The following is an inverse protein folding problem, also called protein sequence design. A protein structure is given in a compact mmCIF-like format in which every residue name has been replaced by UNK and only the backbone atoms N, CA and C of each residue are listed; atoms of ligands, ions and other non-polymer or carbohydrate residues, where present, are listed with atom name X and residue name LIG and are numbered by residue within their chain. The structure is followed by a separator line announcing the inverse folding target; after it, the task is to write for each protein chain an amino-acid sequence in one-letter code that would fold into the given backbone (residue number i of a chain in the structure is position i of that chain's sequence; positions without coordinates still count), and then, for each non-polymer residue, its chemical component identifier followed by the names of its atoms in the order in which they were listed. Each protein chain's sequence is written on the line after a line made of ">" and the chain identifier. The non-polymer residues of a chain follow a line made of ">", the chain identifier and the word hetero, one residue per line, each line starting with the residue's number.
data_IF_375548081260
#
_entry.id   IF_375548081260
#
_cell.length_a   1.000
_cell.length_b   1.000
_cell.length_c   1.000
_cell.angle_alpha   90.00
_cell.angle_beta   90.00
_cell.angle_gamma   90.00
#
_symmetry.space_group_name_H-M   'P 1'
#
loop_
_entity.id
_entity.type
_entity.pdbx_description
1 polymer ?
#
# COMPACT_ATOMS: atom_id res chain seq x y z
N UNK A 1 -10.62 -13.58 11.01
CA UNK A 1 -10.79 -14.86 11.71
C UNK A 1 -12.03 -15.30 10.73
N UNK A 2 -13.13 -14.67 10.50
CA UNK A 2 -14.33 -15.33 9.67
C UNK A 2 -14.12 -15.75 8.24
N UNK A 3 -13.42 -14.97 7.60
CA UNK A 3 -13.29 -15.12 5.70
C UNK A 3 -12.20 -16.47 5.12
N UNK A 4 -11.22 -16.58 6.66
CA UNK A 4 -10.16 -17.59 6.26
C UNK A 4 -11.02 -19.04 6.19
N UNK A 5 -11.59 -19.83 6.64
CA UNK A 5 -12.55 -20.73 6.32
C UNK A 5 -12.87 -21.16 4.75
N UNK A 6 -13.44 -20.28 4.51
CA UNK A 6 -13.90 -19.49 3.52
C UNK A 6 -12.72 -19.60 1.92
N UNK A 7 -11.60 -18.95 2.00
CA UNK A 7 -10.49 -18.63 1.68
C UNK A 7 -9.63 -19.98 1.42
N UNK A 8 -9.32 -20.69 2.39
CA UNK A 8 -8.42 -21.75 2.33
C UNK A 8 -9.15 -22.95 1.96
N UNK A 9 -10.22 -22.83 1.41
CA UNK A 9 -11.26 -24.08 0.38
C UNK A 9 -10.81 -23.70 -0.83
N UNK A 10 -10.51 -22.70 -1.71
CA UNK A 10 -9.98 -22.44 -2.73
C UNK A 10 -8.52 -23.15 -2.55
N UNK A 11 -7.51 -23.77 -4.08
CA UNK A 11 -6.33 -23.84 -4.25
C UNK A 11 -5.24 -22.98 -4.27
N UNK A 12 -5.95 -21.43 -4.16
CA UNK A 12 -4.92 -20.58 -4.50
C UNK A 12 -5.50 -19.23 -4.10
N UNK A 13 -5.69 -19.19 -2.85
CA UNK A 13 -6.54 -18.21 -1.82
C UNK A 13 -5.35 -16.80 -1.66
N UNK A 14 -5.81 -15.77 -1.53
CA UNK A 14 -4.55 -14.81 -1.61
C UNK A 14 -5.42 -13.52 -1.28
N UNK A 15 -4.41 -13.22 0.10
CA UNK A 15 -5.47 -11.76 0.53
C UNK A 15 -4.24 -10.34 0.55
N UNK A 16 -4.51 -9.89 0.00
CA UNK A 16 -4.23 -7.89 -0.75
C UNK A 16 -4.76 -7.34 0.43
N UNK A 17 -3.73 -6.78 1.60
CA UNK A 17 -4.28 -5.56 2.39
C UNK A 17 -3.50 -4.36 1.79
N UNK A 18 -4.72 -3.28 1.50
CA UNK A 18 -3.71 -1.46 1.24
C UNK A 18 -3.45 -1.14 2.76
N UNK A 19 -2.66 -0.95 2.86
CA UNK A 19 -1.51 -0.16 3.33
C UNK A 19 -1.39 1.51 2.95
N UNK A 20 -0.24 1.93 3.21
CA UNK A 20 0.18 3.20 2.92
C UNK A 20 2.00 3.15 2.67
N UNK A 21 2.23 3.84 1.68
CA UNK A 21 3.88 4.03 2.09
C UNK A 21 4.36 5.06 3.34
N UNK A 22 3.20 5.71 4.11
CA UNK A 22 3.27 5.82 5.51
C UNK A 22 3.31 5.16 6.52
N UNK A 23 3.14 3.77 6.43
CA UNK A 23 3.52 2.53 6.74
C UNK A 23 4.99 2.35 7.15
N UNK A 24 5.34 2.67 5.97
CA UNK A 24 7.06 2.70 6.08
C UNK A 24 7.95 3.58 6.03
N UNK A 25 7.72 5.13 5.87
CA UNK A 25 7.95 6.48 5.61
C UNK A 25 7.13 7.33 6.78
N UNK A 26 7.51 7.96 7.03
CA UNK A 26 7.63 9.45 8.03
C UNK A 26 6.74 9.86 6.45
N UNK A 27 5.97 11.16 7.38
CA UNK A 27 5.85 12.21 6.65
C UNK A 27 6.80 13.60 6.28
N UNK A 28 6.39 14.10 4.35
CA UNK A 28 7.20 14.99 3.90
C UNK A 28 6.14 16.15 4.92
N UNK A 29 6.68 16.86 5.64
CA UNK A 29 5.87 18.03 6.15
C UNK A 29 6.12 19.71 5.43
N UNK A 30 6.81 19.84 4.97
CA UNK A 30 7.01 20.59 3.28
C UNK A 30 6.23 20.60 2.56
N UNK A 31 5.36 19.38 2.41
CA UNK A 31 4.33 18.88 1.28
C UNK A 31 2.86 19.93 1.96
N UNK A 32 2.74 19.98 3.43
CA UNK A 32 1.47 20.18 3.62
C UNK A 32 1.55 22.16 4.37
N UNK A 33 2.83 22.48 4.19
CA UNK A 33 2.93 23.66 4.23
C UNK A 33 1.69 24.66 3.64
N UNK A 34 0.98 25.97 3.95
CA UNK A 34 -0.12 26.48 3.46
C UNK A 34 -1.29 25.63 3.39
N UNK A 35 -1.29 24.76 3.64
CA UNK A 35 -2.68 23.80 3.62
C UNK A 35 -3.30 23.90 4.64
N UNK A 36 -4.61 23.39 5.06
CA UNK A 36 -4.93 22.54 5.96
C UNK A 36 -4.79 21.17 6.29
N UNK A 37 -3.94 20.48 4.90
CA UNK A 37 -3.86 19.09 5.35
C UNK A 37 -2.91 19.13 6.57
N UNK A 38 -3.04 17.30 6.72
CA UNK A 38 -1.72 16.71 7.53
C UNK A 38 -1.97 15.62 7.82
N UNK A 39 -0.64 14.49 8.09
CA UNK A 39 -0.47 13.34 8.19
C UNK A 39 -0.80 12.82 9.96
N UNK A 40 -2.41 12.49 9.92
CA UNK A 40 -2.50 11.72 11.47
C UNK A 40 -1.11 10.62 11.80
N UNK A 41 -0.44 11.27 13.06
CA UNK A 41 0.07 9.48 13.72
C UNK A 41 -0.14 8.74 13.71
N UNK A 42 -1.89 8.57 14.12
CA UNK A 42 -2.35 7.11 14.50
C UNK A 42 -2.68 6.50 12.63
N UNK A 43 -3.14 7.35 11.99
CA UNK A 43 -2.74 6.52 10.49
C UNK A 43 -1.99 6.00 9.93
N UNK A 44 -0.65 6.85 10.21
CA UNK A 44 0.79 5.71 10.09
C UNK A 44 1.36 4.49 10.93
N UNK A 45 0.88 4.69 12.01
CA UNK A 45 1.33 3.63 12.99
C UNK A 45 0.02 2.68 12.52
N UNK A 46 -1.42 3.15 12.00
CA UNK A 46 -2.29 2.24 11.68
C UNK A 46 -2.32 1.02 10.22
N UNK A 47 -0.94 2.03 9.44
CA UNK A 47 -0.70 1.39 8.33
C UNK A 47 0.50 0.58 8.84
N UNK A 48 1.20 1.42 9.32
CA UNK A 48 2.34 0.09 9.57
C UNK A 48 2.54 -1.14 10.53
N UNK A 49 1.13 -1.38 11.00
CA UNK A 49 0.75 -1.94 11.71
C UNK A 49 0.06 -3.36 10.94
N UNK A 50 -0.59 -2.82 10.06
CA UNK A 50 -1.52 -3.69 8.69
C UNK A 50 -0.23 -4.27 8.28
N UNK A 51 1.07 -3.01 7.52
CA UNK A 51 2.13 -3.99 6.97
C UNK A 51 2.82 -5.59 7.40
N UNK A 52 2.70 -5.39 9.04
CA UNK A 52 3.26 -5.97 9.87
C UNK A 52 2.83 -7.36 10.16
N UNK A 53 1.38 -6.60 10.39
CA UNK A 53 0.06 -7.67 10.38
C UNK A 53 -0.22 -8.80 9.18
N UNK A 54 0.11 -8.16 8.09
CA UNK A 54 0.32 -8.97 6.57
C UNK A 54 1.55 -10.11 6.62
N UNK A 55 2.43 -9.94 7.17
CA UNK A 55 3.56 -10.73 7.60
C UNK A 55 3.43 -11.85 8.39
N UNK A 56 2.68 -11.30 10.02
CA UNK A 56 2.66 -12.36 10.42
C UNK A 56 1.44 -13.31 10.29
N UNK A 57 0.56 -12.41 9.42
CA UNK A 57 -0.56 -13.50 8.81
C UNK A 57 -0.19 -14.69 7.88
N UNK A 58 0.89 -14.13 6.80
CA UNK A 58 1.38 -14.80 5.80
C UNK A 58 2.40 -16.26 6.93
N UNK A 59 2.80 -16.08 7.81
CA UNK A 59 3.84 -17.25 8.34
C UNK A 59 2.47 -18.17 9.28
N UNK A 60 0.99 -17.58 9.31
CA UNK A 60 0.19 -18.25 10.46
C UNK A 60 -0.62 -19.11 9.31
N UNK A 61 -1.11 -18.69 8.00
CA UNK A 61 -2.03 -19.39 6.87
C UNK A 61 -1.13 -20.10 6.10
N UNK A 62 0.25 -19.78 5.81
CA UNK A 62 1.07 -20.64 4.72
C UNK A 62 0.96 -22.41 5.43
N UNK A 63 0.78 -22.91 4.02
CA UNK A 63 0.91 -22.73 2.63
C UNK A 63 -0.45 -22.82 2.27
N UNK A 64 -1.62 -22.59 2.88
CA UNK A 64 -2.82 -22.80 2.43
C UNK A 64 -3.04 -21.22 1.45
N UNK A 65 -2.86 -20.18 2.32
CA UNK A 65 -2.70 -18.75 1.72
C UNK A 65 -1.98 -17.81 1.36
N UNK A 66 -1.68 -17.22 0.73
CA UNK A 66 -0.53 -15.99 0.47
C UNK A 66 -1.33 -14.92 0.83
N UNK A 67 -0.62 -13.96 1.69
CA UNK A 67 -1.12 -12.73 2.57
C UNK A 67 -0.28 -11.84 1.88
N UNK A 68 -0.11 -10.57 1.10
CA UNK A 68 0.71 -9.53 0.59
C UNK A 68 0.23 -8.23 1.01
N UNK A 69 0.52 -6.83 1.67
CA UNK A 69 0.53 -5.95 1.50
C UNK A 69 0.69 -5.02 -0.19
N UNK A 70 0.09 -3.91 -0.32
CA UNK A 70 -0.05 -3.10 -1.05
C UNK A 70 -0.09 -1.45 -0.64
N UNK A 71 1.36 -1.08 -0.88
CA UNK A 71 1.73 0.60 -0.05
C UNK A 71 1.41 1.60 -1.12
N UNK A 72 0.32 2.40 -1.50
CA UNK A 72 0.21 3.26 -2.53
C UNK A 72 0.93 4.35 -1.78
N UNK A 73 1.77 5.18 -2.97
CA UNK A 73 1.66 6.67 -2.74
C UNK A 73 0.63 8.01 -2.83
N UNK A 74 0.61 8.45 -3.06
CA UNK A 74 -0.14 9.77 -2.96
C UNK A 74 -1.21 9.53 -4.10
N UNK A 75 -2.16 9.57 -4.03
CA UNK A 75 -3.38 9.50 -4.69
C UNK A 75 -4.15 10.72 -5.28
N UNK A 76 -4.90 11.22 -6.05
CA UNK A 76 -5.20 12.46 -7.11
C UNK A 76 -6.38 12.03 -6.72
N UNK A 77 -7.22 13.21 -5.26
CA UNK A 77 -8.39 13.24 -5.13
C UNK A 77 -8.76 14.66 -4.51
N UNK A 78 -8.43 15.78 -5.25
CA UNK A 78 -8.54 16.98 -5.46
C UNK A 78 -7.82 17.83 -3.57
N UNK A 79 -6.79 17.60 -4.08
CA UNK A 79 -5.65 17.97 -2.99
C UNK A 79 -5.69 19.61 -3.31
N UNK A 80 -4.97 20.54 -2.59
CA UNK A 80 -4.86 21.97 -3.13
C UNK A 80 -3.91 22.11 -3.98
N UNK A 81 -3.66 22.78 -4.78
CA UNK A 81 -2.33 22.77 -5.62
C UNK A 81 -1.14 22.61 -5.28
N UNK A 82 -0.68 23.39 -4.15
CA UNK A 82 0.06 23.86 -3.58
C UNK A 82 0.92 22.45 -2.93
N UNK A 83 -0.15 21.22 -2.83
CA UNK A 83 0.30 20.21 -2.04
C UNK A 83 0.82 19.44 -3.36
N UNK A 84 -0.12 19.24 -4.07
CA UNK A 84 0.16 18.66 -5.23
C UNK A 84 1.06 19.12 -6.32
N UNK A 85 2.02 20.39 -6.61
CA UNK A 85 2.86 20.59 -7.44
C UNK A 85 3.96 19.89 -6.56
N UNK A 86 4.18 20.13 -5.08
CA UNK A 86 5.19 19.82 -4.26
C UNK A 86 5.23 18.57 -4.45
N UNK A 87 4.23 17.59 -4.30
CA UNK A 87 4.19 16.08 -4.23
C UNK A 87 4.77 15.18 -5.63
N UNK A 88 4.54 16.17 -6.68
CA UNK A 88 4.49 15.55 -8.06
C UNK A 88 6.06 16.07 -8.47
N UNK A 89 6.82 17.33 -7.93
CA UNK A 89 8.21 17.55 -7.66
C UNK A 89 8.98 16.62 -7.05
N UNK A 90 8.59 15.95 -6.27
CA UNK A 90 9.06 15.23 -5.84
C UNK A 90 9.35 13.85 -6.09
N UNK A 91 8.10 13.33 -7.01
CA UNK A 91 7.67 11.70 -7.13
C UNK A 91 8.51 11.75 -8.52
N UNK A 92 9.71 10.88 -8.58
CA UNK A 92 10.28 10.52 -10.18
C UNK A 92 9.21 10.36 -10.92
N UNK A 93 7.93 9.65 -11.03
CA UNK A 93 7.06 9.77 -12.27
C UNK A 93 6.45 11.42 -12.71
N UNK A 94 6.63 12.21 -11.36
CA UNK A 94 6.11 13.21 -11.67
C UNK A 94 5.02 13.95 -11.97
N UNK A 95 3.89 12.53 -11.12
CA UNK A 95 2.43 12.72 -11.15
C UNK A 95 1.97 12.55 -9.94
N UNK A 96 1.04 12.73 -9.53
CA UNK A 96 0.17 11.74 -8.37
C UNK A 96 -0.80 10.15 -9.22
N UNK A 97 -0.54 9.45 -8.27
CA UNK A 97 -1.50 7.98 -8.83
C UNK A 97 -2.35 8.68 -9.19
N UNK A 98 -3.67 7.52 -10.02
CA UNK A 98 -4.93 7.59 -9.78
C UNK A 98 -5.08 6.02 -9.72
N UNK A 99 -6.72 5.79 -9.51
CA UNK A 99 -6.85 4.38 -9.22
C UNK A 99 -6.57 3.09 -10.58
N UNK A 100 -6.29 3.65 -11.17
CA UNK A 100 -6.04 2.62 -12.28
C UNK A 100 -4.38 2.11 -12.20
N UNK A 101 -3.53 2.96 -11.61
CA UNK A 101 -2.18 2.34 -11.16
C UNK A 101 -1.85 1.68 -10.04
N UNK A 102 -2.90 1.00 -9.28
CA UNK A 102 -3.31 -0.01 -8.29
C UNK A 102 -3.86 -1.52 -9.30
N UNK A 103 -4.63 -1.48 -10.13
CA UNK A 103 -5.17 -2.43 -10.89
C UNK A 103 -3.81 -3.75 -10.79
N UNK A 104 -2.91 -2.89 -11.95
CA UNK A 104 -2.11 -4.27 -12.14
C UNK A 104 -1.42 -4.92 -10.90
N UNK A 105 -0.72 -4.53 -10.08
CA UNK A 105 -0.38 -5.18 -8.75
C UNK A 105 -1.47 -5.78 -7.86
N UNK A 106 -2.73 -5.32 -7.84
CA UNK A 106 -3.39 -6.14 -7.08
C UNK A 106 -3.64 -7.49 -8.04
N UNK A 107 -4.14 -7.55 -9.38
CA UNK A 107 -4.38 -7.95 -10.30
C UNK A 107 -3.06 -9.10 -10.33
N UNK A 108 -1.68 -8.67 -10.53
CA UNK A 108 -0.99 -10.07 -9.87
C UNK A 108 -0.81 -10.43 -8.48
N UNK A 109 -1.11 -10.35 -7.45
CA UNK A 109 -1.08 -10.40 -5.97
C UNK A 109 -1.97 -11.34 -5.81
N UNK A 110 -3.48 -11.18 -6.99
CA UNK A 110 -4.82 -12.18 -6.45
C UNK A 110 -4.35 -13.19 -7.65
N UNK A 111 -3.46 -13.06 -8.33
CA UNK A 111 -3.57 -14.17 -9.60
C UNK A 111 -2.27 -15.60 -8.78
N UNK A 112 -2.24 -16.33 -9.91
CA UNK A 112 -1.26 -17.06 -9.64
C UNK A 112 0.04 -17.23 -10.53
N UNK A 113 0.36 -15.81 -10.95
CA UNK A 113 1.44 -15.24 -11.47
C UNK A 113 2.18 -14.79 -9.79
N UNK A 114 1.48 -14.63 -9.04
CA UNK A 114 2.50 -14.45 -7.48
C UNK A 114 2.62 -16.01 -6.91
N UNK A 115 2.55 -17.02 -7.30
CA UNK A 115 2.31 -18.30 -6.70
C UNK A 115 3.25 -18.27 -5.54
N UNK A 116 4.70 -17.33 -5.42
CA UNK A 116 5.30 -17.72 -4.79
C UNK A 116 6.48 -16.51 -3.89
N UNK A 117 4.97 -15.55 -3.57
CA UNK A 117 4.86 -14.42 -3.24
C UNK A 117 3.91 -14.31 -1.83
N UNK A 118 4.44 -14.09 -0.88
CA UNK A 118 3.66 -14.03 0.20
C UNK A 118 4.51 -13.52 1.32
N UNK A 119 4.16 -12.35 2.28
CA UNK A 119 4.53 -11.84 3.58
C UNK A 119 5.12 -10.70 2.99
N UNK A 120 4.98 -9.97 1.49
CA UNK A 120 5.83 -8.83 1.22
C UNK A 120 4.80 -7.60 1.02
N UNK A 121 5.39 -6.29 1.17
CA UNK A 121 4.85 -5.16 1.67
C UNK A 121 5.34 -4.51 -0.26
N UNK A 122 4.36 -4.64 -1.07
CA UNK A 122 4.80 -3.68 -2.20
C UNK A 122 4.42 -2.20 -2.68
N UNK A 123 5.54 -1.44 -2.50
CA UNK A 123 4.99 -0.24 -2.96
C UNK A 123 5.02 0.36 -4.33
N UNK A 124 3.74 1.45 -4.08
CA UNK A 124 2.93 1.81 -5.61
C UNK A 124 3.02 3.14 -5.64
N UNK A 125 4.24 3.90 -5.54
CA UNK A 125 4.57 5.19 -5.55
C UNK A 125 5.29 6.01 -6.35
N UNK A 126 5.58 5.59 -7.70
CA UNK A 126 5.85 6.37 -8.35
C UNK A 126 7.26 7.00 -8.23
N UNK A 127 8.18 6.21 -7.38
CA UNK A 127 9.61 5.90 -6.93
C UNK A 127 9.12 7.15 -5.52
N UNK A 128 8.40 7.69 -5.04
CA UNK A 128 8.31 8.30 -4.00
C UNK A 128 9.48 8.45 -3.15
N UNK A 129 9.47 7.04 -2.39
CA UNK A 129 10.40 6.37 -1.53
C UNK A 129 11.97 5.76 -2.09
N UNK A 130 12.24 6.07 -3.30
CA UNK A 130 13.43 5.55 -4.13
C UNK A 130 14.96 6.47 -2.89
N UNK A 131 14.36 7.89 -2.23
CA UNK A 131 15.17 8.38 -1.71
C UNK A 131 15.02 9.32 -0.27
#
# INVERSE_FOLDING_TARGET
>A
QAALPFLARGAHGSIVNVASIYGVLGPDWSLYEGTAMGNPAAYAASKGGLIQFSRWLATTVGPSLRVNAVSPGGVARGQPDAFRQRYEARTPLRRMASEEDFKGVVAFLASDASSYVTGQNILVDGGWSSW
#
